data_IF_352381871265
#
_entry.id   IF_352381871265
#
_cell.length_a   1.000
_cell.length_b   1.000
_cell.length_c   1.000
_cell.angle_alpha   90.00
_cell.angle_beta   90.00
_cell.angle_gamma   90.00
#
_symmetry.space_group_name_H-M   'P 1'
#
loop_
_entity.id
_entity.type
_entity.pdbx_description
1 polymer ?
#
# COMPACT_ATOMS: atom_id res chain seq x y z
N UNK A 1 -53.05 -40.89 66.80
CA UNK A 1 -52.29 -39.84 67.97
C UNK A 1 -50.49 -39.96 67.58
N UNK A 2 -49.66 -39.16 67.64
CA UNK A 2 -47.94 -39.15 67.39
C UNK A 2 -47.66 -38.82 65.83
N UNK A 3 -47.14 -37.74 65.35
CA UNK A 3 -46.44 -37.66 64.26
C UNK A 3 -45.40 -37.13 65.07
N UNK A 4 -44.23 -38.01 63.86
CA UNK A 4 -42.75 -37.34 63.89
C UNK A 4 -42.12 -36.67 62.66
N UNK A 5 -41.85 -35.63 62.97
CA UNK A 5 -40.79 -34.73 61.67
C UNK A 5 -39.87 -35.02 61.38
N UNK A 6 -39.04 -35.86 60.42
CA UNK A 6 -37.40 -35.59 60.33
C UNK A 6 -37.69 -34.67 59.45
N UNK A 7 -36.76 -33.81 59.46
CA UNK A 7 -36.09 -32.36 59.34
C UNK A 7 -34.77 -33.00 58.63
N UNK A 8 -34.76 -33.29 57.33
CA UNK A 8 -33.04 -33.40 56.59
C UNK A 8 -32.82 -31.93 55.88
N UNK A 9 -31.26 -31.17 56.84
CA UNK A 9 -30.49 -30.38 56.21
C UNK A 9 -29.73 -30.72 54.63
N UNK A 10 -30.72 -29.81 53.77
CA UNK A 10 -29.94 -29.97 52.91
C UNK A 10 -28.18 -28.64 52.90
N UNK A 11 -27.26 -29.07 52.50
CA UNK A 11 -25.64 -28.83 52.41
C UNK A 11 -25.74 -27.97 51.12
N UNK A 12 -25.71 -26.58 50.71
CA UNK A 12 -25.44 -26.38 49.72
C UNK A 12 -23.72 -26.00 49.79
N UNK A 13 -23.25 -26.69 48.93
CA UNK A 13 -21.56 -26.34 48.53
C UNK A 13 -21.87 -25.41 47.41
N UNK A 14 -20.55 -23.98 47.99
CA UNK A 14 -20.42 -23.51 46.75
C UNK A 14 -19.78 -23.49 45.93
N UNK A 15 -19.69 -23.47 44.82
CA UNK A 15 -19.25 -23.75 43.28
C UNK A 15 -17.98 -22.37 43.37
N UNK A 16 -17.21 -22.59 43.35
CA UNK A 16 -16.13 -21.68 43.42
C UNK A 16 -16.00 -21.43 42.00
N UNK A 17 -16.52 -20.74 41.23
CA UNK A 17 -16.09 -20.42 39.45
C UNK A 17 -14.40 -19.52 39.54
N UNK A 18 -13.58 -20.53 39.42
CA UNK A 18 -12.15 -19.60 38.58
C UNK A 18 -12.47 -18.96 36.98
N UNK A 19 -12.80 -17.71 37.32
CA UNK A 19 -12.85 -16.91 36.18
C UNK A 19 -11.02 -17.06 36.04
N UNK A 20 -10.40 -17.82 35.37
CA UNK A 20 -9.79 -17.08 34.56
C UNK A 20 -9.52 -15.89 33.72
N UNK A 21 -8.80 -14.89 34.48
CA UNK A 21 -8.47 -13.98 33.26
C UNK A 21 -7.62 -14.27 32.48
N UNK A 22 -8.10 -13.97 31.17
CA UNK A 22 -7.11 -14.44 30.18
C UNK A 22 -6.09 -13.32 29.81
N UNK A 23 -5.23 -12.89 30.29
CA UNK A 23 -4.40 -12.03 29.95
C UNK A 23 -3.94 -12.17 28.35
N UNK A 24 -3.92 -11.63 27.88
CA UNK A 24 -3.33 -11.31 26.00
C UNK A 24 -2.13 -10.90 26.31
N UNK A 25 -0.72 -11.23 26.66
CA UNK A 25 0.30 -11.04 26.91
C UNK A 25 0.99 -10.97 25.16
N UNK A 26 1.06 -9.17 24.85
CA UNK A 26 1.80 -9.70 23.38
C UNK A 26 2.74 -10.75 23.65
N UNK A 27 2.82 -11.99 22.65
CA UNK A 27 4.52 -12.44 23.04
C UNK A 27 5.38 -11.73 21.57
N UNK A 28 6.37 -11.08 22.63
CA UNK A 28 7.36 -10.99 21.82
C UNK A 28 8.02 -11.94 21.42
N UNK A 29 7.56 -12.27 20.17
CA UNK A 29 8.35 -13.01 19.17
C UNK A 29 9.25 -12.59 18.81
N UNK A 30 10.76 -13.53 18.38
CA UNK A 30 11.59 -13.47 18.08
C UNK A 30 11.47 -13.40 16.41
N UNK A 31 11.23 -12.54 15.94
CA UNK A 31 10.70 -12.24 14.77
C UNK A 31 11.88 -13.13 13.69
N UNK A 32 11.79 -13.66 12.57
CA UNK A 32 12.18 -14.27 11.84
C UNK A 32 13.11 -13.03 10.95
N UNK A 33 14.24 -12.60 11.33
CA UNK A 33 14.89 -11.57 10.33
C UNK A 33 15.26 -11.63 9.22
N UNK A 34 15.34 -12.95 8.44
CA UNK A 34 15.37 -13.30 6.97
C UNK A 34 14.16 -12.50 6.51
N UNK A 35 12.88 -12.68 6.80
CA UNK A 35 11.54 -11.95 6.13
C UNK A 35 12.20 -10.65 6.27
N UNK A 36 12.75 -9.80 6.96
CA UNK A 36 12.24 -8.23 7.48
C UNK A 36 13.23 -7.72 6.00
N UNK A 37 12.22 -7.14 5.49
CA UNK A 37 12.30 -6.15 4.28
C UNK A 37 11.71 -6.02 4.03
N UNK A 38 11.49 -5.32 2.41
CA UNK A 38 10.30 -4.49 1.44
C UNK A 38 10.49 -5.65 0.00
N UNK A 39 10.00 -6.94 -0.17
CA UNK A 39 9.80 -7.77 -1.01
C UNK A 39 9.20 -7.75 -2.55
N UNK A 40 9.00 -7.51 -3.71
CA UNK A 40 8.41 -7.01 -4.74
C UNK A 40 8.27 -8.28 -5.57
N UNK A 41 7.36 -8.78 -6.27
CA UNK A 41 7.59 -9.37 -7.30
C UNK A 41 8.61 -8.80 -8.35
N UNK A 42 8.91 -8.97 -9.67
CA UNK A 42 10.12 -8.97 -10.75
C UNK A 42 9.85 -7.73 -11.50
N UNK A 43 8.47 -7.63 -11.59
CA UNK A 43 8.49 -5.59 -12.50
C UNK A 43 9.28 -4.91 -11.65
N UNK A 44 9.46 -5.07 -9.83
CA UNK A 44 10.07 -3.94 -9.16
C UNK A 44 9.26 -2.69 -9.77
N UNK A 45 7.86 -2.57 -9.36
CA UNK A 45 7.36 -1.11 -9.38
C UNK A 45 6.20 -1.10 -8.98
N UNK A 46 5.57 -2.30 -8.24
CA UNK A 46 4.99 -2.41 -7.26
C UNK A 46 5.50 -2.29 -6.10
N UNK A 47 5.44 -1.36 -5.24
CA UNK A 47 6.47 -1.64 -3.78
C UNK A 47 5.77 -0.49 -2.87
N UNK A 48 5.13 -1.16 -1.79
CA UNK A 48 4.79 -0.51 -0.33
C UNK A 48 5.33 0.87 0.11
N UNK A 49 4.58 1.72 0.64
CA UNK A 49 4.93 3.08 1.56
C UNK A 49 4.21 4.06 0.70
N UNK A 50 4.80 5.41 0.72
CA UNK A 50 4.20 6.20 0.18
C UNK A 50 4.07 6.27 -1.50
N UNK A 51 4.81 6.35 -1.94
CA UNK A 51 4.46 5.58 -3.01
C UNK A 51 3.40 4.91 -3.61
N UNK A 52 2.53 4.04 -3.13
CA UNK A 52 1.49 3.42 -3.50
C UNK A 52 0.93 3.89 -2.45
N UNK A 53 -0.09 4.53 -1.37
CA UNK A 53 -0.81 4.73 -0.57
C UNK A 53 -0.47 6.02 -0.35
N UNK A 54 -1.56 7.34 -0.26
CA UNK A 54 -1.11 8.44 0.31
C UNK A 54 -2.45 9.02 1.79
N UNK A 55 -1.92 8.27 2.23
CA UNK A 55 -3.29 8.40 3.93
C UNK A 55 -3.61 10.00 3.52
N UNK A 56 -2.80 10.73 3.54
CA UNK A 56 -3.42 12.51 3.76
C UNK A 56 -4.75 12.82 2.72
N UNK A 57 -4.45 12.29 1.40
CA UNK A 57 -5.49 12.77 0.42
C UNK A 57 -6.06 11.14 0.30
N UNK A 58 -6.25 10.10 1.05
CA UNK A 58 -6.77 9.25 0.89
C UNK A 58 -6.62 8.19 -0.29
N UNK A 59 -5.94 8.30 -0.99
CA UNK A 59 -5.61 8.42 -2.56
C UNK A 59 -4.64 6.81 -2.72
N UNK A 60 -4.92 5.64 -3.90
CA UNK A 60 -3.94 5.21 -4.12
C UNK A 60 -3.01 5.74 -5.31
N UNK A 61 -2.00 5.47 -5.47
CA UNK A 61 -1.18 5.73 -6.56
C UNK A 61 -0.56 4.54 -7.35
N UNK A 62 -1.38 4.87 -8.60
CA UNK A 62 -1.34 3.71 -9.45
C UNK A 62 0.40 3.51 -9.82
N UNK A 63 1.47 2.42 -9.87
CA UNK A 63 2.20 1.80 -10.04
C UNK A 63 2.09 1.77 -11.86
N UNK A 64 3.75 2.07 -12.44
CA UNK A 64 4.01 1.75 -13.87
C UNK A 64 3.94 0.32 -14.38
N UNK A 65 3.67 -0.64 -13.28
CA UNK A 65 3.61 -2.14 -13.78
C UNK A 65 2.84 -2.63 -12.70
N UNK A 66 2.21 -3.85 -12.77
CA UNK A 66 1.68 -4.68 -12.15
C UNK A 66 2.26 -5.23 -11.12
N UNK A 67 1.94 -5.70 -10.27
CA UNK A 67 2.82 -6.56 -9.21
C UNK A 67 2.20 -6.38 -7.47
N UNK A 68 2.94 -6.93 -6.93
CA UNK A 68 2.46 -7.53 -5.55
C UNK A 68 3.84 -7.23 -4.82
N UNK A 69 3.76 -6.23 -3.61
CA UNK A 69 4.54 -6.12 -2.84
C UNK A 69 4.13 -6.30 -1.20
N UNK A 70 5.39 -7.14 -0.17
CA UNK A 70 5.02 -7.21 1.07
C UNK A 70 6.33 -6.50 1.89
N UNK A 71 5.65 -5.38 2.95
CA UNK A 71 6.98 -4.77 3.94
C UNK A 71 6.89 -5.65 4.91
N UNK A 72 8.01 -6.69 6.27
CA UNK A 72 7.65 -6.84 7.19
C UNK A 72 8.89 -6.22 7.86
N UNK A 73 7.94 -5.70 9.06
CA UNK A 73 9.11 -5.10 10.25
C UNK A 73 9.82 -6.68 10.66
N UNK A 74 10.98 -5.49 11.89
CA UNK A 74 11.52 -7.23 13.04
C UNK A 74 10.30 -6.15 13.62
N UNK A 75 9.39 -5.61 13.92
CA UNK A 75 8.51 -4.93 14.96
C UNK A 75 7.20 -5.92 14.89
N UNK A 76 6.96 -6.67 14.28
CA UNK A 76 5.91 -7.60 14.16
C UNK A 76 4.46 -6.73 13.16
N UNK A 77 5.36 -5.62 12.55
CA UNK A 77 4.53 -4.57 11.74
C UNK A 77 4.34 -5.26 9.80
N UNK A 78 3.61 -5.44 9.15
CA UNK A 78 3.35 -5.66 7.58
C UNK A 78 2.97 -4.30 6.96
N UNK A 79 2.94 -3.87 5.66
CA UNK A 79 2.09 -3.63 4.88
C UNK A 79 2.17 -4.22 3.35
N UNK A 80 1.16 -4.17 2.68
CA UNK A 80 1.15 -4.89 1.32
C UNK A 80 0.50 -4.14 0.75
N UNK A 81 1.08 -4.11 -0.88
CA UNK A 81 0.65 -3.75 -2.01
C UNK A 81 0.27 -4.36 -3.01
N UNK A 82 -1.14 -4.41 -3.47
CA UNK A 82 -0.95 -5.33 -4.74
C UNK A 82 -1.96 -4.70 -6.16
N UNK A 83 -0.95 -4.76 -6.68
CA UNK A 83 -1.67 -4.14 -8.52
C UNK A 83 -2.01 -5.04 -9.15
N UNK A 84 -2.83 -5.25 -9.85
CA UNK A 84 -3.04 -6.76 -10.58
C UNK A 84 -4.64 -6.04 -11.45
N UNK A 85 -3.84 -7.28 -12.67
CA UNK A 85 -5.01 -6.81 -13.82
C UNK A 85 -5.87 -8.22 -13.69
N UNK A 86 -6.93 -8.24 -13.90
CA UNK A 86 -8.21 -9.25 -13.58
C UNK A 86 -8.72 -9.12 -15.36
N UNK A 87 -8.19 -10.34 -15.73
CA UNK A 87 -8.92 -11.29 -17.00
C UNK A 87 -10.65 -10.92 -17.41
N UNK A 88 -11.06 -11.28 -18.37
CA UNK A 88 -12.03 -11.39 -18.72
C UNK A 88 -12.37 -11.87 -19.88
N UNK A 89 -12.19 -13.09 -19.68
CA UNK A 89 -12.06 -14.20 -20.64
C UNK A 89 -13.70 -14.81 -21.48
N UNK A 90 -14.58 -13.89 -20.87
CA UNK A 90 -16.19 -13.78 -21.99
C UNK A 90 -16.33 -12.62 -22.50
N UNK A 91 -15.16 -11.71 -22.22
CA UNK A 91 -15.00 -10.33 -23.08
C UNK A 91 -13.70 -9.65 -23.19
N UNK A 92 -12.82 -10.11 -23.87
CA UNK A 92 -11.39 -10.09 -23.74
C UNK A 92 -11.17 -8.19 -23.61
N UNK A 93 -11.87 -7.64 -25.17
CA UNK A 93 -11.41 -6.18 -24.67
C UNK A 93 -11.88 -5.53 -23.48
N UNK A 94 -12.63 -5.98 -22.34
CA UNK A 94 -12.95 -5.47 -20.98
C UNK A 94 -12.02 -6.07 -20.18
N UNK A 95 -10.69 -6.23 -19.85
CA UNK A 95 -10.04 -6.55 -18.66
C UNK A 95 -10.28 -5.74 -17.71
N UNK A 96 -10.15 -5.85 -16.63
CA UNK A 96 -10.75 -4.83 -15.30
C UNK A 96 -9.27 -4.72 -14.25
N UNK A 97 -9.01 -3.62 -13.63
CA UNK A 97 -7.80 -3.85 -13.10
C UNK A 97 -8.16 -3.58 -11.23
N UNK A 98 -7.07 -4.04 -10.55
CA UNK A 98 -7.60 -3.96 -9.19
C UNK A 98 -6.02 -3.32 -8.23
N UNK A 99 -6.18 -2.24 -7.89
CA UNK A 99 -5.19 -2.08 -6.60
C UNK A 99 -5.66 -2.02 -5.26
N UNK A 100 -5.11 -2.59 -4.13
CA UNK A 100 -5.25 -3.16 -2.66
C UNK A 100 -4.32 -2.46 -2.06
N UNK A 101 -4.67 -2.02 -1.16
CA UNK A 101 -3.73 -1.65 -0.06
C UNK A 101 -3.74 -1.85 1.31
N UNK A 102 -3.08 -2.18 2.13
CA UNK A 102 -3.26 -2.46 3.85
C UNK A 102 -2.13 -2.66 4.51
N UNK A 103 -2.41 -2.44 6.38
CA UNK A 103 -1.30 -2.67 6.84
C UNK A 103 -1.88 -3.07 8.45
N UNK A 104 -0.95 -3.56 9.04
CA UNK A 104 -1.15 -3.83 10.36
C UNK A 104 0.10 -5.08 10.70
N UNK A 105 -0.88 -5.82 11.81
CA UNK A 105 0.46 -6.55 12.55
C UNK A 105 0.43 -8.11 11.82
N UNK A 106 1.47 -8.93 12.10
CA UNK A 106 1.61 -9.99 11.57
C UNK A 106 2.18 -10.98 12.33
N UNK A 107 2.19 -12.54 12.35
CA UNK A 107 2.74 -13.12 13.53
C UNK A 107 2.88 -14.60 12.54
N UNK A 108 4.16 -15.04 13.11
CA UNK A 108 4.35 -16.03 12.96
C UNK A 108 4.18 -17.04 13.95
N UNK A 109 3.21 -18.29 13.62
CA UNK A 109 2.31 -19.14 14.17
C UNK A 109 3.26 -20.83 14.27
N UNK A 110 3.32 -21.37 15.53
CA UNK A 110 3.92 -22.46 15.69
C UNK A 110 4.58 -23.58 14.80
N UNK A 111 3.31 -23.88 13.38
CA UNK A 111 3.31 -24.34 12.44
C UNK A 111 4.40 -23.86 11.38
N UNK A 112 4.92 -22.78 11.39
CA UNK A 112 5.76 -22.12 10.43
C UNK A 112 4.70 -21.05 9.39
N UNK A 113 3.25 -21.40 10.11
CA UNK A 113 2.24 -20.42 9.15
C UNK A 113 2.53 -18.69 9.40
N UNK A 114 2.78 -18.10 8.33
CA UNK A 114 2.08 -16.46 8.83
C UNK A 114 1.19 -15.95 8.60
N UNK A 115 0.41 -15.45 9.67
CA UNK A 115 -1.03 -14.78 9.72
C UNK A 115 -0.78 -13.18 10.05
N UNK A 116 -1.15 -12.39 8.55
CA UNK A 116 -1.56 -11.32 8.62
C UNK A 116 -2.72 -10.25 8.88
N UNK A 117 -2.69 -9.36 10.23
CA UNK A 117 -4.04 -9.07 10.24
C UNK A 117 -3.67 -7.42 10.48
N UNK A 118 -4.85 -6.75 9.68
CA UNK A 118 -5.21 -5.79 9.06
C UNK A 118 -5.69 -4.78 10.27
N UNK A 119 -5.01 -3.65 10.32
CA UNK A 119 -5.76 -2.23 10.83
C UNK A 119 -7.15 -2.18 10.36
N UNK A 120 -8.63 -2.79 10.69
CA UNK A 120 -9.58 -2.84 9.97
C UNK A 120 -10.30 -2.02 9.43
N UNK A 121 -9.66 -0.11 9.74
CA UNK A 121 -9.92 1.10 9.16
C UNK A 121 -9.25 1.59 8.02
N UNK A 122 -7.88 1.10 8.25
CA UNK A 122 -7.37 1.76 7.46
C UNK A 122 -7.32 1.03 5.79
N UNK A 123 -7.57 -0.35 5.54
CA UNK A 123 -7.30 -0.79 3.95
C UNK A 123 -7.95 -0.45 3.11
N UNK A 124 -7.49 0.26 2.09
CA UNK A 124 -8.05 1.12 0.73
C UNK A 124 -8.06 -0.37 -0.47
N UNK A 125 -9.24 0.10 -1.29
CA UNK A 125 -9.17 -0.84 -2.50
C UNK A 125 -9.90 -0.21 -3.83
N UNK A 126 -9.12 0.11 -4.74
CA UNK A 126 -9.41 0.95 -5.74
C UNK A 126 -9.84 -0.40 -7.33
N UNK A 127 -11.15 -0.13 -7.84
CA UNK A 127 -11.42 -1.17 -8.44
C UNK A 127 -11.74 -0.55 -9.94
N UNK A 128 -10.92 -0.86 -10.91
CA UNK A 128 -11.07 -0.11 -12.20
C UNK A 128 -12.10 -1.32 -13.86
N UNK A 129 -13.34 -0.77 -13.99
CA UNK A 129 -13.89 -2.00 -14.72
C UNK A 129 -14.58 -1.09 -15.53
N UNK A 130 -13.37 -0.27 -16.63
CA UNK A 130 -14.26 0.66 -17.54
C UNK A 130 -15.08 0.19 -18.37
N UNK A 131 -16.13 -1.10 -19.07
CA UNK A 131 -16.54 -1.49 -19.70
C UNK A 131 -18.09 -1.67 -18.77
N UNK A 132 -17.79 -1.47 -17.27
CA UNK A 132 -19.43 -1.57 -16.79
C UNK A 132 -18.81 0.19 -16.47
N UNK A 133 -18.39 0.57 -15.32
CA UNK A 133 -18.18 2.17 -14.78
C UNK A 133 -17.12 3.01 -15.68
N UNK A 134 -17.35 4.30 -15.63
CA UNK A 134 -16.99 5.24 -16.20
C UNK A 134 -15.83 5.48 -14.93
N UNK A 135 -15.65 5.47 -14.06
CA UNK A 135 -14.75 6.03 -13.36
C UNK A 135 -14.61 4.88 -12.63
N UNK A 136 -13.75 4.88 -11.55
CA UNK A 136 -13.16 3.95 -10.16
C UNK A 136 -13.59 3.57 -9.09
N UNK A 137 -13.82 2.32 -8.67
CA UNK A 137 -14.91 2.29 -7.38
C UNK A 137 -13.57 1.54 -6.34
N UNK A 138 -13.62 2.52 -5.52
CA UNK A 138 -12.56 3.80 -4.25
C UNK A 138 -13.48 2.68 -2.95
N UNK A 139 -12.99 1.94 -2.47
CA UNK A 139 -13.46 0.91 -1.19
C UNK A 139 -12.51 1.00 -0.02
N UNK A 140 -13.07 0.77 1.14
CA UNK A 140 -12.58 0.33 2.38
C UNK A 140 -12.41 -0.86 1.96
N UNK A 141 -11.24 -1.68 2.51
CA UNK A 141 -10.40 -3.36 2.31
C UNK A 141 -9.94 -3.31 3.86
N UNK A 142 -10.64 -4.86 4.18
CA UNK A 142 -9.98 -5.49 5.28
C UNK A 142 -10.03 -6.94 5.06
N UNK A 143 -8.94 -7.51 4.68
CA UNK A 143 -8.86 -8.85 4.69
C UNK A 143 -7.56 -9.68 5.57
N UNK A 144 -7.66 -10.30 6.56
CA UNK A 144 -6.85 -11.12 7.06
C UNK A 144 -6.45 -12.29 6.11
N UNK A 145 -4.38 -12.67 5.84
CA UNK A 145 -4.11 -13.29 5.25
C UNK A 145 -3.67 -14.41 5.75
N UNK A 146 -3.68 -15.84 5.43
CA UNK A 146 -2.91 -16.64 6.27
C UNK A 146 -2.24 -17.19 5.25
N UNK A 147 -0.79 -17.16 5.20
CA UNK A 147 0.52 -18.33 4.31
C UNK A 147 0.46 -19.06 4.58
N UNK A 148 1.00 -20.47 4.02
CA UNK A 148 0.65 -21.64 4.77
C UNK A 148 2.22 -21.53 4.95
N UNK A 149 3.02 -21.41 4.24
CA UNK A 149 4.37 -21.34 4.56
C UNK A 149 4.99 -20.54 3.86
N UNK A 150 6.59 -19.81 4.03
CA UNK A 150 7.56 -18.63 3.17
C UNK A 150 8.52 -19.82 3.09
N UNK A 151 9.56 -19.33 2.24
CA UNK A 151 10.90 -19.65 1.97
C UNK A 151 11.61 -18.58 1.78
N UNK A 152 13.12 -18.11 2.09
CA UNK A 152 13.63 -16.90 1.63
C UNK A 152 14.67 -17.85 1.63
N UNK A 153 15.70 -17.60 0.42
CA UNK A 153 16.57 -18.17 -0.17
C UNK A 153 17.46 -17.11 -1.31
N UNK A 154 18.58 -17.50 -1.55
CA UNK A 154 19.27 -16.63 -2.98
C UNK A 154 19.43 -17.28 -3.72
N UNK A 155 18.53 -16.56 -5.15
CA UNK A 155 17.77 -16.79 -6.07
C UNK A 155 19.44 -17.25 -6.79
N UNK A 156 20.18 -18.46 -7.69
CA UNK A 156 20.51 -19.12 -7.99
C UNK A 156 21.45 -18.29 -9.18
N UNK A 157 20.03 -18.04 -10.15
CA UNK A 157 20.24 -17.73 -11.24
C UNK A 157 20.54 -16.00 -11.01
N UNK A 158 19.68 -14.85 -10.60
CA UNK A 158 20.02 -13.88 -10.38
C UNK A 158 21.26 -13.23 -9.21
N UNK A 159 21.45 -14.04 -8.32
CA UNK A 159 22.35 -13.94 -6.87
C UNK A 159 21.51 -12.84 -6.05
N UNK A 160 20.09 -12.71 -6.14
CA UNK A 160 19.47 -11.54 -4.98
C UNK A 160 18.45 -12.29 -3.97
N UNK A 161 18.39 -12.08 -3.26
CA UNK A 161 17.69 -12.79 -1.91
C UNK A 161 15.88 -12.98 -2.36
N UNK A 162 15.33 -14.37 -2.35
CA UNK A 162 14.09 -14.62 -3.30
C UNK A 162 13.04 -14.91 -2.30
N UNK A 163 11.94 -14.10 -1.77
CA UNK A 163 10.60 -14.78 -1.40
C UNK A 163 9.81 -15.64 -1.84
N UNK A 164 9.57 -16.79 -1.74
CA UNK A 164 8.28 -18.10 -2.18
C UNK A 164 7.68 -17.57 -1.29
N UNK A 165 6.06 -17.55 -0.98
CA UNK A 165 5.09 -17.83 -0.30
C UNK A 165 4.33 -18.22 -0.82
N UNK A 166 3.79 -19.35 0.09
CA UNK A 166 2.41 -20.21 -0.24
C UNK A 166 0.84 -19.66 0.43
N UNK A 167 0.17 -19.38 -0.10
CA UNK A 167 -1.06 -19.00 0.27
C UNK A 167 -1.37 -20.13 0.90
N UNK A 168 -3.17 -19.67 1.51
CA UNK A 168 -3.36 -20.33 2.86
C UNK A 168 -4.32 -21.89 2.53
N UNK A 169 -4.37 -22.28 0.82
CA UNK A 169 -4.50 -23.47 -0.03
C UNK A 169 -3.00 -23.84 -0.26
N UNK A 170 -2.15 -23.69 -0.48
CA UNK A 170 -1.16 -24.18 0.29
C UNK A 170 -0.24 -23.52 -2.15
N UNK A 171 -0.98 -23.06 -2.60
CA UNK A 171 -0.83 -22.95 -4.12
C UNK A 171 0.34 -21.45 -3.86
N UNK A 172 1.16 -21.63 -4.70
CA UNK A 172 2.58 -20.67 -4.45
C UNK A 172 2.27 -19.17 -5.05
N UNK A 173 2.13 -18.29 -4.49
CA UNK A 173 2.80 -17.08 -4.98
C UNK A 173 3.01 -16.54 -5.46
N UNK A 174 3.25 -15.53 -6.70
CA UNK A 174 4.53 -14.79 -7.92
C UNK A 174 5.72 -14.54 -6.80
N UNK A 175 7.05 -14.87 -7.55
CA UNK A 175 8.16 -15.17 -6.43
C UNK A 175 8.74 -13.13 -6.14
N UNK A 176 9.04 -13.59 -5.54
CA UNK A 176 9.26 -11.72 -4.39
C UNK A 176 10.88 -11.59 -4.71
N UNK A 177 11.52 -10.76 -4.49
CA UNK A 177 12.70 -10.39 -4.66
C UNK A 177 12.69 -8.85 -3.69
N UNK A 178 14.22 -8.97 -3.15
CA UNK A 178 13.97 -8.15 -1.89
C UNK A 178 14.72 -6.53 -2.67
N UNK A 179 13.54 -5.91 -2.51
CA UNK A 179 13.78 -4.74 -2.92
C UNK A 179 14.64 -2.96 -2.03
N UNK A 180 14.14 -3.41 -0.80
CA UNK A 180 14.52 -2.64 0.24
C UNK A 180 14.55 -3.57 1.50
N UNK A 181 15.96 -3.02 1.83
CA UNK A 181 16.04 -3.45 3.46
C UNK A 181 17.35 -2.04 4.12
N UNK A 182 16.46 -1.40 4.89
CA UNK A 182 15.16 -1.60 6.11
C UNK A 182 13.97 -1.32 5.31
N UNK A 183 12.71 -1.98 5.86
CA UNK A 183 11.45 -2.08 4.96
C UNK A 183 11.22 -0.65 4.60
N UNK A 184 10.25 -0.97 3.77
CA UNK A 184 9.82 0.60 3.17
C UNK A 184 8.10 0.83 2.81
N UNK A 185 7.58 1.61 4.24
CA UNK A 185 6.17 1.41 4.94
C UNK A 185 6.03 2.71 4.97
N UNK A 186 4.45 2.76 5.30
CA UNK A 186 4.21 4.17 6.43
C UNK A 186 3.74 3.74 7.69
N UNK A 187 3.63 4.76 8.20
CA UNK A 187 3.52 4.70 9.73
C UNK A 187 2.46 3.32 10.33
N UNK A 188 3.10 2.64 11.13
CA UNK A 188 2.43 1.70 11.93
C UNK A 188 1.31 2.34 12.77
N UNK A 189 0.95 3.04 13.20
CA UNK A 189 -0.17 3.66 13.76
C UNK A 189 -1.63 3.69 12.54
N UNK A 190 -3.02 3.47 13.72
CA UNK A 190 -3.99 4.09 12.67
C UNK A 190 -4.07 5.27 11.98
N UNK A 191 -3.79 5.17 10.59
CA UNK A 191 -4.25 6.44 9.43
C UNK A 191 -5.13 7.10 9.37
N UNK A 192 -6.39 6.36 9.57
CA UNK A 192 -7.55 7.05 9.29
C UNK A 192 -8.66 6.42 9.98
N UNK A 193 -8.73 6.89 11.52
CA UNK A 193 -9.77 6.48 12.92
C UNK A 193 -11.03 7.21 12.00
N UNK A 194 -12.13 5.88 12.35
CA UNK A 194 -13.25 6.16 11.98
C UNK A 194 -14.00 6.40 13.87
N UNK A 195 -15.12 6.87 13.62
CA UNK A 195 -15.90 7.27 15.48
C UNK A 195 -16.26 5.59 15.72
N UNK A 196 -16.38 4.92 15.71
CA UNK A 196 -16.22 3.28 16.49
C UNK A 196 -14.91 2.97 16.39
N UNK A 197 -13.95 3.33 15.59
CA UNK A 197 -12.56 3.39 16.47
C UNK A 197 -11.91 3.69 17.66
N UNK A 198 -12.08 5.00 17.52
CA UNK A 198 -11.87 5.94 18.76
C UNK A 198 -11.84 5.98 20.51
N UNK A 199 -12.75 4.48 20.62
CA UNK A 199 -12.97 3.67 21.92
C UNK A 199 -12.14 3.35 22.75
N UNK A 200 -11.35 2.43 21.76
CA UNK A 200 -9.76 1.49 21.98
C UNK A 200 -8.54 2.96 21.96
N UNK A 201 -7.94 3.26 23.26
CA UNK A 201 -6.66 3.57 23.79
C UNK A 201 -6.53 5.21 22.78
N UNK A 202 -7.08 6.12 23.30
CA UNK A 202 -6.12 7.55 22.94
C UNK A 202 -6.72 9.05 23.76
N UNK A 203 -6.04 8.73 25.04
CA UNK A 203 -5.93 9.53 25.87
C UNK A 203 -5.49 11.29 25.40
N UNK A 204 -5.73 11.45 24.22
CA UNK A 204 -5.17 13.11 24.03
C UNK A 204 -5.73 13.89 24.02
N UNK A 205 -5.23 14.57 25.24
CA UNK A 205 -5.20 16.00 25.82
C UNK A 205 -4.97 16.92 24.61
N UNK A 206 -6.13 17.61 23.99
CA UNK A 206 -5.77 18.88 22.74
C UNK A 206 -7.48 19.21 23.05
N UNK A 207 -7.29 20.22 24.04
CA UNK A 207 -7.87 21.52 23.67
C UNK A 207 -7.72 22.55 22.28
N UNK A 208 -8.55 22.48 21.01
CA UNK A 208 -8.81 23.04 20.03
C UNK A 208 -9.92 23.02 19.47
N UNK A 209 -10.95 23.61 19.59
CA UNK A 209 -12.74 23.53 18.99
C UNK A 209 -12.36 23.73 17.31
N UNK A 210 -12.86 22.81 17.00
CA UNK A 210 -13.27 23.33 15.30
C UNK A 210 -14.14 22.46 14.87
N UNK A 211 -15.28 22.71 14.97
CA UNK A 211 -16.14 21.96 14.42
C UNK A 211 -16.53 21.92 12.60
N UNK A 212 -15.80 21.16 12.12
CA UNK A 212 -15.79 20.40 10.85
C UNK A 212 -17.61 19.83 10.70
N UNK A 213 -18.49 19.77 10.19
CA UNK A 213 -19.18 18.80 9.78
C UNK A 213 -18.52 18.28 8.54
N UNK A 214 -18.04 17.02 8.79
CA UNK A 214 -18.35 15.97 7.67
C UNK A 214 -18.68 15.54 7.71
N UNK A 215 -19.68 16.10 5.68
CA UNK A 215 -20.48 15.55 5.16
C UNK A 215 -19.87 14.41 4.07
N UNK A 216 -20.35 13.40 4.36
CA UNK A 216 -20.34 11.52 4.16
C UNK A 216 -20.40 11.64 2.57
N UNK A 217 -19.10 11.96 1.52
CA UNK A 217 -19.52 11.84 0.57
C UNK A 217 -18.69 10.81 -0.38
N UNK A 218 -18.90 10.34 -1.27
CA UNK A 218 -18.51 9.41 -2.24
C UNK A 218 -17.03 10.24 -2.65
N UNK A 219 -15.94 9.50 -2.41
CA UNK A 219 -14.90 10.45 -2.91
C UNK A 219 -14.92 9.67 -4.49
N UNK A 220 -15.41 10.00 -5.54
CA UNK A 220 -15.29 9.88 -6.89
C UNK A 220 -13.62 10.03 -7.36
N UNK A 221 -13.06 9.32 -7.63
CA UNK A 221 -12.41 9.46 -8.05
C UNK A 221 -11.97 9.05 -9.72
N UNK A 222 -11.79 10.50 -10.45
CA UNK A 222 -11.91 9.89 -12.19
C UNK A 222 -11.27 8.83 -12.65
N UNK A 223 -11.42 8.03 -13.48
CA UNK A 223 -10.37 7.32 -14.22
C UNK A 223 -10.01 7.62 -15.27
N UNK A 224 -9.95 9.47 -15.69
CA UNK A 224 -9.39 10.35 -16.67
C UNK A 224 -8.42 10.89 -16.19
N UNK A 225 -7.56 11.28 -15.20
CA UNK A 225 -6.14 11.80 -14.87
C UNK A 225 -5.19 11.17 -15.69
N UNK A 226 -4.65 11.24 -16.60
CA UNK A 226 -3.61 10.74 -17.40
C UNK A 226 -2.73 11.50 -16.26
N UNK A 227 -2.06 10.63 -15.53
CA UNK A 227 -1.11 10.91 -14.55
C UNK A 227 -0.03 11.62 -15.66
N UNK A 228 -0.11 13.44 -15.46
CA UNK A 228 1.10 13.59 -15.85
C UNK A 228 1.63 12.70 -14.06
N UNK A 229 2.58 12.34 -14.27
CA UNK A 229 3.65 11.70 -13.93
C UNK A 229 4.37 13.12 -13.91
N UNK A 230 4.36 13.47 -12.29
CA UNK A 230 5.38 14.43 -12.04
C UNK A 230 6.75 13.35 -11.83
N UNK A 231 7.35 13.18 -12.80
CA UNK A 231 8.81 12.60 -13.37
C UNK A 231 9.68 13.77 -11.99
N UNK A 232 10.47 13.02 -11.27
CA UNK A 232 11.71 13.74 -10.62
C UNK A 232 12.02 14.01 -12.10
N UNK A 233 12.65 15.18 -11.60
CA UNK A 233 13.40 16.22 -11.88
C UNK A 233 14.51 16.02 -12.89
N UNK A 234 14.01 15.45 -14.27
CA UNK A 234 14.87 15.24 -15.46
C UNK A 234 14.76 16.88 -15.67
N UNK A 235 16.05 17.39 -15.91
CA UNK A 235 15.84 19.06 -16.39
C UNK A 235 16.13 18.77 -17.81
N UNK A 236 15.24 18.33 -18.59
CA UNK A 236 14.49 18.56 -20.21
C UNK A 236 13.89 19.79 -20.48
N UNK A 237 14.30 21.17 -20.53
CA UNK A 237 13.51 22.01 -20.89
C UNK A 237 13.24 21.73 -22.41
N UNK A 238 11.71 21.78 -22.78
CA UNK A 238 11.06 21.99 -23.40
C UNK A 238 11.50 23.11 -23.91
N UNK A 239 12.43 22.80 -25.31
CA UNK A 239 12.75 23.83 -25.78
C UNK A 239 11.52 23.80 -26.84
N UNK A 240 10.69 24.98 -27.55
CA UNK A 240 10.29 25.04 -28.61
C UNK A 240 10.85 24.80 -29.46
N UNK A 241 10.89 23.98 -30.51
CA UNK A 241 11.64 23.71 -31.53
C UNK A 241 11.52 25.19 -33.32
N UNK A 242 10.27 25.56 -32.99
CA UNK A 242 9.19 26.58 -33.83
C UNK A 242 10.59 27.56 -33.19
N UNK A 243 10.69 28.13 -32.01
CA UNK A 243 11.58 28.98 -31.53
C UNK A 243 13.06 29.10 -31.47
N UNK A 244 13.47 27.96 -31.49
CA UNK A 244 15.24 27.39 -31.84
C UNK A 244 15.08 27.48 -33.35
N UNK A 245 14.09 26.96 -33.95
CA UNK A 245 14.46 27.55 -35.74
C UNK A 245 13.96 28.72 -36.39
N UNK A 246 13.58 29.52 -35.47
CA UNK A 246 13.46 31.18 -35.72
C UNK A 246 14.95 31.71 -35.25
N UNK A 247 15.54 31.13 -34.41
CA UNK A 247 16.75 31.92 -33.39
C UNK A 247 18.07 31.64 -34.61
N UNK A 248 18.35 30.58 -35.27
CA UNK A 248 18.84 29.85 -35.81
C UNK A 248 18.62 30.69 -37.19
N UNK A 249 17.36 30.93 -38.03
CA UNK A 249 17.35 32.04 -38.85
C UNK A 249 18.24 33.33 -38.49
N UNK A 250 17.37 34.24 -37.58
CA UNK A 250 18.07 35.09 -37.28
C UNK A 250 19.80 35.07 -36.95
N UNK A 251 20.17 34.31 -36.74
CA UNK A 251 21.80 34.14 -36.17
C UNK A 251 22.04 34.31 -37.54
N UNK A 252 22.16 32.87 -38.45
CA UNK A 252 22.76 32.86 -39.80
C UNK A 252 22.58 33.85 -40.48
N UNK A 253 21.00 35.14 -40.64
CA UNK A 253 20.65 36.19 -41.24
C UNK A 253 21.74 37.26 -40.63
N UNK A 254 21.81 37.49 -39.27
CA UNK A 254 22.63 38.69 -38.99
C UNK A 254 24.27 38.31 -38.85
N UNK A 255 24.61 37.07 -38.85
CA UNK A 255 26.25 37.01 -39.54
C UNK A 255 26.42 36.77 -40.88
N UNK A 256 25.66 36.59 -41.38
CA UNK A 256 25.50 36.78 -42.98
C UNK A 256 25.82 38.24 -43.38
N UNK A 257 24.62 39.08 -42.65
CA UNK A 257 25.10 40.50 -42.79
C UNK A 257 26.28 41.17 -42.29
N UNK A 258 26.44 40.86 -41.25
CA UNK A 258 28.14 41.35 -40.83
C UNK A 258 29.31 40.93 -41.47
N UNK A 259 29.09 39.65 -41.82
CA UNK A 259 30.34 39.00 -42.82
C UNK A 259 30.18 39.67 -44.18
N UNK A 260 29.39 39.90 -45.10
CA UNK A 260 29.26 40.65 -46.17
C UNK A 260 28.71 42.33 -45.98
N UNK A 261 28.77 42.69 -44.77
CA UNK A 261 28.30 43.85 -44.46
C UNK A 261 29.00 45.09 -45.23
N UNK A 262 28.82 46.38 -45.47
CA UNK A 262 29.06 47.28 -45.82
C UNK A 262 30.59 47.63 -45.96
N UNK A 263 31.28 47.23 -44.98
CA UNK A 263 32.89 47.58 -44.17
C UNK A 263 33.68 46.74 -45.25
N UNK A 264 33.11 45.32 -45.92
CA UNK A 264 34.39 44.79 -46.51
C UNK A 264 33.74 44.80 -48.06
N UNK A 265 32.70 45.69 -48.71
CA UNK A 265 32.54 45.76 -50.06
C UNK A 265 32.94 47.46 -50.51
N UNK A 266 33.55 48.05 -49.51
CA UNK A 266 34.54 49.02 -50.35
C UNK A 266 33.81 50.44 -50.65
N UNK A 267 32.09 50.42 -50.08
CA UNK A 267 31.12 51.02 -50.74
C UNK A 267 31.24 52.42 -49.08
N UNK A 268 32.34 53.83 -50.19
CA UNK A 268 31.79 54.77 -49.08
C UNK A 268 30.70 55.64 -49.31
N UNK A 269 30.38 55.74 -47.96
CA UNK A 269 29.38 56.67 -48.15
C UNK A 269 30.06 58.81 -48.07
#
# INVERSE_FOLDING_TARGET
>A
MGGLLYTTLAAALPLLHFTAAQTNTAAGGTWPTDLVGTWSTKSNKTLTGPGFYDPINERLIEPSRTGISYSFTSDGWYEEAYYRAISNPQNPNCPSGIMQWQHGNWYMASNGSLILTPIAVDGRQLLSQPCTYKQGIYTRYNQSELMDRYAVYTDPYHNIPRLDIYKFDGSPMNPMYLAYSPPQMLPTSTLNPTTASSTAGSKSTSTSSSKAKAKRGEFEVPINWKAKQQDGKEVVHYINADRLWWIGLAMTGLGGLLYLGPRRMGIQL
#
